data_IF_938246143612
#
_entry.id   IF_938246143612
#
_cell.length_a   1.000
_cell.length_b   1.000
_cell.length_c   1.000
_cell.angle_alpha   90.00
_cell.angle_beta   90.00
_cell.angle_gamma   90.00
#
_symmetry.space_group_name_H-M   'P 1'
#
loop_
_entity.id
_entity.type
_entity.pdbx_description
1 polymer ?
#
# COMPACT_ATOMS: atom_id res chain seq x y z
N UNK A 1 -4.75 -5.27 9.80
CA UNK A 1 -3.80 -4.57 8.23
C UNK A 1 -3.56 -5.87 7.02
N UNK A 2 -4.25 -5.19 5.70
CA UNK A 2 -4.45 -6.00 4.80
C UNK A 2 -2.63 -5.62 4.17
N UNK A 3 -2.01 -6.02 3.52
CA UNK A 3 -0.47 -6.02 3.15
C UNK A 3 -0.69 -6.19 1.21
N UNK A 4 -1.14 -4.90 0.84
CA UNK A 4 -1.47 -4.98 -0.95
C UNK A 4 -0.24 -5.33 -1.43
N UNK A 5 0.00 -6.35 -2.33
CA UNK A 5 1.22 -6.19 -3.52
C UNK A 5 0.43 -7.08 -4.41
N UNK A 6 -0.70 -6.25 -4.89
CA UNK A 6 -1.48 -6.86 -6.19
C UNK A 6 -0.71 -7.02 -7.12
N UNK A 7 0.90 -6.23 -7.06
CA UNK A 7 1.46 -6.19 -8.44
C UNK A 7 2.23 -8.04 -8.54
N UNK A 8 2.08 -8.75 -7.32
CA UNK A 8 2.99 -9.89 -7.36
C UNK A 8 2.27 -10.51 -8.34
N UNK A 9 0.83 -10.74 -8.76
CA UNK A 9 0.40 -11.27 -9.76
C UNK A 9 0.41 -11.27 -10.76
N UNK A 10 1.67 -10.04 -11.75
CA UNK A 10 2.37 -10.07 -12.88
C UNK A 10 3.68 -10.97 -12.42
N UNK A 11 4.15 -11.08 -11.31
CA UNK A 11 5.09 -12.16 -11.20
C UNK A 11 4.97 -13.78 -11.34
N UNK A 12 4.14 -14.13 -11.10
CA UNK A 12 3.25 -15.62 -11.21
C UNK A 12 3.48 -16.32 -12.57
N UNK A 13 3.46 -17.80 -12.47
CA UNK A 13 3.79 -18.31 -13.73
C UNK A 13 2.21 -18.52 -14.39
N UNK A 14 2.67 -18.63 -15.53
CA UNK A 14 1.16 -18.60 -16.48
C UNK A 14 0.67 -20.11 -15.96
N UNK A 15 -0.61 -19.95 -16.09
CA UNK A 15 -1.29 -21.55 -15.89
C UNK A 15 -1.63 -21.50 -14.51
N UNK A 16 -1.95 -20.58 -13.55
CA UNK A 16 -2.37 -20.38 -12.02
C UNK A 16 -4.05 -19.93 -12.68
N UNK A 17 -4.09 -20.98 -11.86
CA UNK A 17 -5.89 -20.08 -11.57
C UNK A 17 -6.31 -19.48 -9.95
N UNK A 18 -6.87 -18.50 -10.62
CA UNK A 18 -7.54 -17.09 -9.44
C UNK A 18 -8.42 -17.90 -8.84
N UNK A 19 -8.71 -17.70 -7.06
CA UNK A 19 -9.40 -18.72 -6.46
C UNK A 19 -9.18 -20.34 -5.97
N UNK A 20 -8.91 -20.76 -7.49
CA UNK A 20 -7.64 -22.12 -6.97
C UNK A 20 -6.31 -21.91 -6.12
N UNK A 21 -5.45 -21.90 -7.27
CA UNK A 21 -4.36 -21.67 -6.52
C UNK A 21 -3.86 -20.33 -6.12
N UNK A 22 -4.33 -18.79 -5.75
CA UNK A 22 -3.90 -17.95 -5.25
C UNK A 22 -5.52 -17.43 -5.30
N UNK A 23 -5.26 -16.29 -4.22
CA UNK A 23 -6.41 -15.59 -3.84
C UNK A 23 -6.20 -14.48 -3.10
N UNK A 24 -7.08 -13.43 -2.54
CA UNK A 24 -6.66 -12.33 -1.46
C UNK A 24 -7.62 -12.59 -0.72
N UNK A 25 -7.63 -11.91 0.41
CA UNK A 25 -8.45 -11.84 1.54
C UNK A 25 -7.90 -10.81 2.61
N UNK A 26 -8.74 -9.93 3.32
CA UNK A 26 -8.38 -8.73 4.34
C UNK A 26 -7.59 -9.60 5.13
N UNK A 27 -6.83 -8.66 5.83
CA UNK A 27 -6.00 -9.20 7.08
C UNK A 27 -7.15 -9.22 8.38
N UNK A 28 -7.10 -10.20 8.86
CA UNK A 28 -8.13 -10.26 9.92
C UNK A 28 -8.18 -8.76 10.74
N UNK A 29 -9.09 -8.35 11.79
CA UNK A 29 -9.17 -7.65 12.32
C UNK A 29 -8.62 -8.35 13.78
N UNK A 30 -7.94 -7.55 14.78
CA UNK A 30 -7.37 -8.14 15.91
C UNK A 30 -8.47 -7.81 17.19
N UNK A 31 -9.10 -6.46 16.67
CA UNK A 31 -10.37 -6.35 17.60
C UNK A 31 -11.11 -5.49 17.28
N UNK A 32 -12.76 -6.20 16.45
CA UNK A 32 -13.95 -5.24 16.06
C UNK A 32 -14.00 -4.13 16.42
N UNK A 33 -13.69 -3.86 17.34
CA UNK A 33 -13.53 -1.76 18.02
C UNK A 33 -13.13 -1.11 16.67
N UNK A 34 -11.83 -2.20 16.14
CA UNK A 34 -11.15 -1.08 15.35
C UNK A 34 -11.80 -1.80 13.63
N UNK A 35 -12.52 -2.35 13.85
CA UNK A 35 -13.13 -2.83 11.87
C UNK A 35 -11.88 -3.42 11.32
N UNK A 36 -11.87 -3.51 9.79
CA UNK A 36 -10.88 -4.06 8.92
C UNK A 36 -10.15 -2.84 8.45
N UNK A 37 -8.75 -2.23 8.96
CA UNK A 37 -8.13 -1.26 8.20
C UNK A 37 -7.34 -1.56 7.19
N UNK A 38 -7.74 -0.38 5.98
CA UNK A 38 -6.45 -1.37 4.64
C UNK A 38 -5.06 -0.54 4.85
N UNK A 39 -4.13 -1.37 4.89
CA UNK A 39 -2.83 -0.87 4.85
C UNK A 39 -2.45 -0.89 3.74
N UNK A 40 -1.90 -0.15 2.95
CA UNK A 40 -0.79 -0.08 1.31
C UNK A 40 0.39 0.94 1.47
N UNK A 41 1.16 0.76 0.57
CA UNK A 41 2.24 1.80 -0.24
C UNK A 41 0.74 2.59 -0.92
N UNK A 42 1.49 3.64 -1.34
CA UNK A 42 1.02 4.48 -2.91
C UNK A 42 2.47 5.08 -3.75
N UNK A 43 2.19 4.73 -5.09
CA UNK A 43 3.01 5.34 -6.30
C UNK A 43 2.41 7.33 -5.94
N UNK A 44 3.60 8.05 -5.68
CA UNK A 44 2.96 9.26 -5.65
C UNK A 44 3.69 9.68 -6.89
N UNK A 45 2.47 10.92 -6.90
CA UNK A 45 3.27 12.47 -8.17
C UNK A 45 3.79 13.19 -7.50
N UNK A 46 5.48 13.12 -7.94
CA UNK A 46 5.80 14.71 -6.93
C UNK A 46 5.95 15.86 -8.17
N UNK A 47 5.48 16.96 -7.37
CA UNK A 47 6.30 18.16 -8.33
C UNK A 47 7.23 18.90 -8.20
N UNK A 48 8.45 18.58 -8.90
CA UNK A 48 9.85 18.93 -8.33
C UNK A 48 9.71 20.71 -9.10
N UNK A 49 9.17 21.15 -9.98
CA UNK A 49 9.33 22.83 -10.57
C UNK A 49 7.63 22.70 -10.85
N UNK A 50 6.96 23.87 -9.80
CA UNK A 50 5.72 24.37 -9.50
C UNK A 50 5.60 25.20 -10.84
N UNK A 51 4.52 24.99 -11.79
CA UNK A 51 4.65 25.96 -12.80
C UNK A 51 2.82 25.63 -13.07
N UNK A 52 2.32 26.55 -13.58
CA UNK A 52 0.70 26.26 -14.16
C UNK A 52 0.48 25.60 -15.17
N UNK A 53 1.42 25.11 -16.59
CA UNK A 53 1.15 23.63 -16.82
C UNK A 53 1.40 22.73 -16.00
N UNK A 54 2.22 22.29 -15.09
CA UNK A 54 2.38 20.95 -14.19
C UNK A 54 1.27 21.27 -13.06
N UNK A 55 0.95 22.00 -12.25
CA UNK A 55 -0.50 21.82 -11.92
C UNK A 55 -1.66 21.73 -12.33
N UNK A 56 -1.75 21.98 -13.92
CA UNK A 56 -3.25 21.39 -14.73
C UNK A 56 -2.93 19.79 -14.91
N UNK A 57 -1.57 19.63 -15.26
CA UNK A 57 -1.48 17.88 -15.54
C UNK A 57 -1.74 17.13 -14.41
N UNK A 58 -1.00 17.45 -13.35
CA UNK A 58 -1.21 16.71 -12.02
C UNK A 58 -2.90 16.76 -11.25
N UNK A 59 -3.42 17.98 -11.60
CA UNK A 59 -5.28 18.49 -11.54
C UNK A 59 -5.75 17.10 -12.68
N UNK A 60 -5.38 16.76 -13.44
CA UNK A 60 -5.46 15.61 -14.50
C UNK A 60 -5.38 14.23 -14.30
N UNK A 61 -4.24 14.24 -13.54
CA UNK A 61 -3.82 13.06 -12.78
C UNK A 61 -4.79 12.74 -11.56
N UNK A 62 -4.97 13.75 -10.51
CA UNK A 62 -5.74 13.17 -9.65
C UNK A 62 -7.45 12.98 -10.39
N UNK A 63 -7.52 13.16 -11.16
CA UNK A 63 -8.95 12.80 -11.92
C UNK A 63 -9.60 11.16 -12.12
N UNK A 64 -10.58 10.69 -12.43
CA UNK A 64 -10.73 9.37 -12.64
C UNK A 64 -10.31 8.90 -13.81
N UNK A 65 -10.30 9.49 -14.90
CA UNK A 65 -10.26 9.32 -15.88
C UNK A 65 -8.91 8.74 -16.64
N UNK A 66 -7.72 9.65 -16.21
CA UNK A 66 -6.67 8.62 -16.35
C UNK A 66 -6.21 7.15 -15.34
N UNK A 67 -6.89 6.88 -14.36
CA UNK A 67 -6.71 6.16 -13.22
C UNK A 67 -7.51 4.94 -13.90
N UNK A 68 -8.53 5.72 -14.59
CA UNK A 68 -9.53 4.12 -15.51
C UNK A 68 -8.85 3.94 -16.00
N UNK A 69 -7.75 4.30 -17.02
CA UNK A 69 -7.01 4.24 -18.23
C UNK A 69 -5.98 3.27 -17.74
N UNK A 70 -5.81 3.67 -16.43
CA UNK A 70 -4.50 3.05 -15.60
C UNK A 70 -5.16 1.40 -15.22
N UNK A 71 -6.33 1.39 -14.74
CA UNK A 71 -6.66 -0.01 -13.96
C UNK A 71 -6.72 -0.72 -15.19
N UNK A 72 -7.67 -0.23 -16.49
CA UNK A 72 -8.02 -1.32 -17.73
C UNK A 72 -6.57 -1.56 -18.28
N UNK A 73 -5.28 -0.94 -17.86
CA UNK A 73 -3.90 -1.95 -18.38
C UNK A 73 -3.85 -2.98 -17.86
N UNK A 74 -4.50 -3.26 -16.25
CA UNK A 74 -4.31 -4.14 -15.81
C UNK A 74 -3.13 -4.19 -14.78
N UNK A 75 -2.07 -5.29 -14.42
CA UNK A 75 -0.87 -5.17 -13.83
C UNK A 75 -1.29 -4.53 -12.64
N UNK A 76 -1.72 -5.09 -11.84
CA UNK A 76 -2.12 -4.90 -10.27
C UNK A 76 -2.10 -3.39 -9.92
N UNK A 77 -2.51 -2.55 -10.76
CA UNK A 77 -2.96 -0.85 -10.87
C UNK A 77 -4.07 -1.16 -9.41
N UNK A 78 -4.18 -0.25 -8.75
CA UNK A 78 -5.63 0.10 -7.99
C UNK A 78 -5.67 1.44 -7.61
N UNK A 79 -6.47 2.47 -7.69
CA UNK A 79 -6.92 3.79 -7.75
C UNK A 79 -7.25 3.68 -6.28
N UNK A 80 -6.96 4.47 -5.66
CA UNK A 80 -7.82 5.08 -4.27
C UNK A 80 -8.57 6.15 -4.69
N UNK A 81 -9.03 6.48 -6.00
CA UNK A 81 -9.90 7.88 -6.12
C UNK A 81 -11.57 6.79 -6.75
N UNK A 82 -12.63 7.08 -5.63
CA UNK A 82 -13.88 6.46 -5.33
C UNK A 82 -14.96 6.81 -6.73
N UNK A 83 -14.52 7.99 -7.71
CA UNK A 83 -14.92 8.03 -8.76
C UNK A 83 -14.58 6.81 -9.92
N UNK A 84 -13.37 6.48 -10.24
CA UNK A 84 -13.34 5.78 -10.72
C UNK A 84 -14.40 4.10 -10.80
N UNK A 85 -14.55 3.74 -11.83
CA UNK A 85 -15.34 2.42 -12.08
C UNK A 85 -14.85 1.38 -11.39
N UNK A 86 -15.29 0.89 -10.97
CA UNK A 86 -14.88 -1.23 -10.90
C UNK A 86 -15.15 -1.61 -12.01
N UNK A 87 -16.10 -1.33 -12.56
CA UNK A 87 -16.17 -1.85 -13.67
C UNK A 87 -14.56 -1.79 -15.00
N UNK A 88 -13.81 -0.94 -14.80
CA UNK A 88 -12.43 -0.36 -15.20
C UNK A 88 -11.08 -1.54 -15.20
N UNK A 89 -11.08 -1.74 -14.46
CA UNK A 89 -10.20 -3.82 -13.67
C UNK A 89 -10.42 -4.30 -14.62
N UNK A 90 -9.38 -5.20 -15.59
CA UNK A 90 -10.05 -6.32 -16.61
C UNK A 90 -10.09 -7.34 -15.84
N UNK A 91 -10.19 -7.75 -14.69
CA UNK A 91 -10.38 -8.94 -13.79
C UNK A 91 -10.92 -8.94 -12.23
N UNK A 92 -11.92 -10.15 -11.89
CA UNK A 92 -12.35 -10.08 -10.91
C UNK A 92 -11.43 -9.92 -9.65
N UNK A 93 -10.05 -9.94 -9.60
CA UNK A 93 -9.28 -10.07 -8.38
C UNK A 93 -8.68 -8.74 -8.04
N UNK A 94 -7.94 -7.91 -8.74
CA UNK A 94 -7.83 -6.58 -8.99
C UNK A 94 -9.37 -6.14 -8.48
N UNK A 95 -10.55 -6.39 -9.30
CA UNK A 95 -11.53 -5.58 -9.00
C UNK A 95 -11.70 -5.32 -7.40
N UNK A 96 -11.92 -6.53 -6.79
CA UNK A 96 -11.89 -7.07 -5.56
C UNK A 96 -10.93 -6.13 -4.16
N UNK A 97 -9.57 -6.49 -4.74
CA UNK A 97 -8.89 -5.87 -4.20
C UNK A 97 -9.21 -3.79 -4.03
N UNK A 98 -9.55 -3.41 -5.65
CA UNK A 98 -9.75 -2.02 -5.59
C UNK A 98 -11.37 -1.42 -4.44
N UNK A 99 -12.29 -2.56 -4.71
CA UNK A 99 -13.35 -2.71 -3.89
C UNK A 99 -13.06 -2.02 -2.45
N UNK A 100 -12.15 -3.47 -2.52
CA UNK A 100 -11.13 -3.25 -0.67
C UNK A 100 -11.00 -1.84 -0.43
N UNK A 101 -10.00 -1.45 -1.28
CA UNK A 101 -9.17 0.43 -0.77
C UNK A 101 -10.42 0.98 -0.84
N UNK A 102 -11.48 1.02 -2.02
CA UNK A 102 -12.24 2.32 -1.85
C UNK A 102 -13.68 2.40 -0.67
N UNK A 103 -13.97 1.12 -0.40
CA UNK A 103 -14.79 1.12 0.73
C UNK A 103 -13.93 0.65 2.11
N UNK A 104 -12.99 0.85 2.30
CA UNK A 104 -12.11 1.38 3.98
C UNK A 104 -12.75 2.26 4.72
N UNK A 105 -12.71 2.25 5.55
CA UNK A 105 -13.25 3.36 6.55
C UNK A 105 -11.97 4.06 6.87
N UNK A 106 -10.89 2.91 7.12
CA UNK A 106 -9.65 3.46 7.24
C UNK A 106 -8.32 3.00 6.50
N UNK A 107 -7.92 4.14 6.07
CA UNK A 107 -6.71 3.33 4.89
C UNK A 107 -5.18 4.45 5.77
N UNK A 108 -4.49 3.69 5.68
CA UNK A 108 -3.08 3.87 6.22
C UNK A 108 -1.70 3.35 5.76
N UNK A 109 -0.63 4.24 5.38
CA UNK A 109 0.27 4.37 5.11
C UNK A 109 0.98 2.84 5.92
N UNK A 110 2.20 1.91 5.74
CA UNK A 110 3.44 1.46 6.25
C UNK A 110 3.42 1.94 7.16
N UNK A 111 3.65 1.86 8.76
CA UNK A 111 4.27 2.78 9.77
C UNK A 111 5.52 3.11 9.20
N UNK A 112 6.28 2.01 8.37
CA UNK A 112 7.91 2.84 8.14
C UNK A 112 8.48 3.95 7.09
N UNK A 113 6.91 3.55 6.28
CA UNK A 113 6.68 4.91 5.37
C UNK A 113 6.62 6.21 5.84
N UNK A 114 5.95 6.53 6.83
CA UNK A 114 5.73 7.53 7.75
C UNK A 114 7.16 7.92 8.75
N UNK A 115 8.40 7.35 8.50
CA UNK A 115 9.36 7.80 9.29
C UNK A 115 10.53 7.88 8.23
N UNK A 116 11.33 8.58 8.81
CA UNK A 116 12.78 8.74 8.09
C UNK A 116 13.38 7.69 8.05
N UNK A 117 14.07 7.72 6.92
CA UNK A 117 14.65 6.11 6.40
C UNK A 117 15.73 5.85 7.00
N UNK A 118 16.61 6.51 7.89
CA UNK A 118 17.11 5.79 8.78
C UNK A 118 16.70 5.08 10.05
N UNK A 119 15.31 5.39 10.05
CA UNK A 119 14.64 4.70 11.41
C UNK A 119 13.60 3.45 10.46
N UNK A 120 12.65 3.98 9.28
CA UNK A 120 11.48 3.13 9.01
C UNK A 120 12.20 1.87 7.92
N UNK A 121 13.32 1.98 6.90
CA UNK A 121 13.83 1.23 6.25
C UNK A 121 15.01 0.66 6.96
N UNK A 122 15.60 1.45 8.49
CA UNK A 122 16.96 1.16 8.63
C UNK A 122 16.47 0.08 10.30
N UNK A 123 16.57 0.99 11.46
CA UNK A 123 16.41 0.41 12.89
C UNK A 123 14.98 0.00 12.99
N UNK A 124 14.06 0.39 12.70
CA UNK A 124 12.73 -0.27 12.63
C UNK A 124 12.85 -1.46 12.02
N UNK A 125 12.94 -1.57 10.45
CA UNK A 125 12.81 -2.63 9.36
C UNK A 125 13.94 -4.17 10.55
N UNK A 126 15.41 -3.74 10.96
CA UNK A 126 16.37 -4.35 11.55
C UNK A 126 15.31 -4.90 12.52
N UNK A 127 15.52 -4.11 13.54
CA UNK A 127 14.78 -4.16 15.27
C UNK A 127 13.27 -5.29 14.70
N UNK A 128 12.69 -5.50 14.28
CA UNK A 128 11.67 -5.99 13.71
C UNK A 128 12.12 -7.58 13.37
N UNK A 129 12.39 -7.33 12.68
CA UNK A 129 13.62 -9.05 12.18
C UNK A 129 14.23 -9.61 13.54
N UNK A 130 15.11 -8.67 14.41
CA UNK A 130 16.00 -8.95 15.43
C UNK A 130 14.85 -9.47 16.26
N UNK A 131 13.92 -9.05 16.95
CA UNK A 131 13.06 -9.36 17.99
C UNK A 131 12.04 -10.71 17.47
N UNK A 132 12.23 -11.14 16.13
CA UNK A 132 11.52 -12.17 15.63
C UNK A 132 12.78 -13.30 15.74
N UNK A 133 13.74 -12.85 15.47
CA UNK A 133 14.96 -13.68 16.07
C UNK A 133 15.64 -14.07 17.50
N UNK A 134 14.55 -13.45 17.67
CA UNK A 134 14.70 -13.91 19.58
C UNK A 134 15.35 -12.39 20.56
N UNK A 135 15.68 -11.55 19.92
CA UNK A 135 16.52 -10.27 20.62
C UNK A 135 15.04 -9.53 21.55
N UNK A 136 15.84 -9.37 22.93
CA UNK A 136 14.84 -9.20 23.83
C UNK A 136 13.72 -7.69 22.82
N UNK A 137 12.50 -7.31 23.62
CA UNK A 137 11.90 -6.35 22.87
C UNK A 137 12.24 -5.16 23.50
N UNK A 138 12.60 -4.74 24.63
CA UNK A 138 13.04 -3.91 25.02
C UNK A 138 14.06 -3.05 24.46
N UNK A 139 14.69 -4.02 24.43
CA UNK A 139 16.40 -3.98 23.91
C UNK A 139 15.99 -3.29 22.20
N UNK A 140 15.06 -4.13 21.54
CA UNK A 140 14.74 -3.52 19.89
C UNK A 140 14.39 -2.45 20.04
N UNK A 141 13.45 -2.10 20.87
CA UNK A 141 12.30 -0.52 21.41
C UNK A 141 13.70 0.72 21.70
N UNK A 142 14.36 0.18 22.25
CA UNK A 142 15.60 1.31 22.78
C UNK A 142 16.58 1.84 21.51
N UNK A 143 16.91 0.70 21.28
CA UNK A 143 17.62 0.99 19.82
C UNK A 143 16.86 1.76 18.68
N UNK A 144 15.10 1.41 18.41
CA UNK A 144 14.77 2.23 17.63
C UNK A 144 14.34 3.18 17.65
N UNK A 145 14.41 3.73 19.07
CA UNK A 145 14.23 5.21 20.18
C UNK A 145 15.33 5.77 19.79
N UNK A 146 16.51 5.45 19.92
CA UNK A 146 18.01 6.04 19.72
C UNK A 146 17.89 6.94 18.05
N UNK A 147 17.73 5.83 17.37
CA UNK A 147 17.65 6.06 16.02
C UNK A 147 17.01 7.36 15.65
N UNK A 148 15.65 7.31 16.20
CA UNK A 148 14.78 8.27 16.04
C UNK A 148 15.48 9.34 16.39
N UNK A 149 15.40 9.65 17.92
CA UNK A 149 15.60 10.63 18.46
C UNK A 149 17.03 11.51 17.58
N UNK A 150 17.95 10.70 16.64
CA UNK A 150 18.76 11.30 16.05
C UNK A 150 18.51 12.16 14.51
N UNK A 151 17.51 11.49 14.11
CA UNK A 151 16.26 11.38 12.72
C UNK A 151 15.27 12.27 12.78
N UNK A 152 15.06 13.27 13.77
CA UNK A 152 13.68 14.29 13.34
C UNK A 152 14.46 15.22 14.37
#
# INVERSE_FOLDING_TARGET
MHRQASFITGFFPEGLEVGTDYDFFPFPSIDPAYGIPVLGGADLIVVFNNTPEVQQLVKYLATAQPQEIWAAKGGGFISPNKAVSLDAYPDELTKKMAEMVVNAEVFRFDASDLMPAAVGSGSFWTGTMDYVGGKDLDTVLEEIEDSAVDAY
#
